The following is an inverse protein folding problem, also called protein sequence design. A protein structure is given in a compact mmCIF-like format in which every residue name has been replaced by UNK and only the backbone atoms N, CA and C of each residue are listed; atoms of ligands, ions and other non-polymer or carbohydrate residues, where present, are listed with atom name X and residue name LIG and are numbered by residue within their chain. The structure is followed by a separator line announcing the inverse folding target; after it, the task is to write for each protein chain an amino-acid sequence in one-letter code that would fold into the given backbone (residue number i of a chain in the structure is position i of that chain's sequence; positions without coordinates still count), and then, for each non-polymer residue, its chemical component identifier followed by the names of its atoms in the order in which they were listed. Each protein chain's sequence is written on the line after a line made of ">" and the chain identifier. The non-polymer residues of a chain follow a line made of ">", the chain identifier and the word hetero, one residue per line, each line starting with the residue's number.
data_IF_911802649977
#
_entry.id   IF_911802649977
#
_cell.length_a   1.000
_cell.length_b   1.000
_cell.length_c   1.000
_cell.angle_alpha   90.00
_cell.angle_beta   90.00
_cell.angle_gamma   90.00
#
_symmetry.space_group_name_H-M   'P 1'
#
loop_
_entity.id
_entity.type
_entity.pdbx_description
1 polymer ?
#
# COMPACT_ATOMS: atom_id res chain seq x y z
N UNK A 1 31.52 60.66 -54.82
CA UNK A 1 30.13 60.41 -54.68
C UNK A 1 29.57 59.28 -54.97
N UNK A 2 30.47 58.51 -53.51
CA UNK A 2 30.06 57.27 -52.87
C UNK A 2 29.02 56.50 -52.30
N UNK A 3 27.72 56.87 -52.95
CA UNK A 3 26.91 56.01 -52.25
C UNK A 3 26.91 54.72 -51.69
N UNK A 4 26.39 54.46 -50.32
CA UNK A 4 26.76 53.01 -49.32
C UNK A 4 25.08 52.48 -49.66
N UNK A 5 24.77 51.32 -49.83
CA UNK A 5 23.57 51.27 -49.76
C UNK A 5 24.19 49.77 -48.56
N UNK A 6 23.08 50.42 -47.81
CA UNK A 6 23.39 49.09 -46.58
C UNK A 6 22.02 48.48 -46.45
N UNK A 7 22.61 46.91 -46.41
CA UNK A 7 21.57 45.27 -46.38
C UNK A 7 21.34 45.71 -45.53
N UNK A 8 19.84 46.03 -44.78
CA UNK A 8 19.91 45.34 -43.25
C UNK A 8 19.03 44.14 -43.32
N UNK A 9 19.85 42.61 -42.87
CA UNK A 9 19.83 41.48 -43.00
C UNK A 9 18.21 41.77 -41.69
N UNK A 10 17.19 40.99 -41.99
CA UNK A 10 16.51 40.77 -41.19
C UNK A 10 16.41 39.44 -40.48
N UNK A 11 16.79 39.32 -39.05
CA UNK A 11 16.89 37.65 -38.40
C UNK A 11 15.76 37.59 -38.14
N UNK A 12 14.60 36.75 -38.86
CA UNK A 12 13.55 36.04 -38.49
C UNK A 12 14.18 34.97 -37.30
N UNK A 13 14.08 35.31 -36.23
CA UNK A 13 13.40 33.94 -35.41
C UNK A 13 13.06 32.94 -35.69
N UNK A 14 12.43 31.82 -36.14
CA UNK A 14 11.33 31.07 -35.81
C UNK A 14 11.87 30.62 -34.56
N UNK A 15 11.01 30.31 -33.53
CA UNK A 15 10.58 30.27 -31.93
C UNK A 15 9.82 28.80 -32.43
N UNK A 16 10.72 27.50 -32.73
CA UNK A 16 9.81 26.19 -32.42
C UNK A 16 9.47 25.98 -31.38
N UNK A 17 8.23 26.61 -31.16
CA UNK A 17 7.11 25.58 -30.18
C UNK A 17 7.09 24.07 -30.32
N UNK A 18 8.56 23.42 -29.45
CA UNK A 18 8.28 21.95 -29.39
C UNK A 18 6.97 21.85 -27.85
N UNK A 19 5.85 21.76 -28.71
CA UNK A 19 4.75 21.31 -27.86
C UNK A 19 4.89 19.46 -27.38
N UNK A 20 5.91 19.35 -26.81
CA UNK A 20 5.56 17.97 -26.24
C UNK A 20 4.46 17.59 -26.11
N UNK A 21 3.93 16.11 -26.20
CA UNK A 21 2.75 15.56 -26.04
C UNK A 21 2.97 15.05 -24.80
N UNK A 22 2.58 15.60 -23.44
CA UNK A 22 2.82 15.65 -22.25
C UNK A 22 1.33 14.14 -21.92
N UNK A 23 1.88 12.99 -22.06
CA UNK A 23 0.49 12.00 -22.03
C UNK A 23 0.05 12.03 -20.89
N UNK A 24 -1.75 12.31 -20.86
CA UNK A 24 -2.50 12.59 -20.34
C UNK A 24 -2.29 11.62 -18.74
N UNK A 25 -2.38 12.54 -18.15
CA UNK A 25 -1.89 11.86 -16.52
C UNK A 25 -3.05 10.74 -16.28
N UNK A 26 -2.12 10.06 -15.80
CA UNK A 26 -2.99 8.36 -15.05
C UNK A 26 -3.31 7.50 -16.51
N UNK A 27 -2.51 7.42 -16.93
CA UNK A 27 -2.39 6.58 -18.25
C UNK A 27 -2.83 5.01 -18.43
N UNK A 28 -2.65 4.68 -17.39
CA UNK A 28 -3.48 3.46 -17.08
C UNK A 28 -4.42 2.95 -16.23
N UNK A 29 -5.39 4.19 -16.21
CA UNK A 29 -6.73 4.75 -16.14
C UNK A 29 -7.47 4.82 -17.11
N UNK A 30 -9.20 4.18 -17.24
CA UNK A 30 -10.00 4.73 -18.45
C UNK A 30 -10.35 6.01 -18.05
N UNK A 31 -9.60 6.86 -19.33
CA UNK A 31 -10.22 8.36 -19.69
C UNK A 31 -11.17 9.09 -18.77
N UNK A 32 -12.31 8.51 -18.62
CA UNK A 32 -13.49 8.65 -18.19
C UNK A 32 -14.23 8.03 -17.08
N UNK A 33 -13.02 7.43 -16.54
CA UNK A 33 -13.24 7.16 -15.12
C UNK A 33 -13.64 7.95 -14.03
N UNK A 34 -14.97 7.71 -13.26
CA UNK A 34 -15.11 8.88 -12.53
C UNK A 34 -13.75 9.36 -11.14
N UNK A 35 -13.39 7.91 -10.74
CA UNK A 35 -12.05 8.10 -9.82
C UNK A 35 -11.07 9.23 -10.30
N UNK A 36 -10.94 8.75 -11.60
CA UNK A 36 -9.50 9.45 -11.79
C UNK A 36 -10.34 11.21 -12.61
N UNK A 37 -11.11 11.11 -13.06
CA UNK A 37 -11.57 12.66 -13.45
C UNK A 37 -11.61 13.23 -12.17
N UNK A 38 -12.46 12.91 -10.69
CA UNK A 38 -12.40 13.58 -9.61
C UNK A 38 -11.01 13.97 -8.81
N UNK A 39 -10.08 13.17 -9.36
CA UNK A 39 -8.80 13.02 -8.77
C UNK A 39 -7.80 13.80 -9.32
N UNK A 40 -7.96 14.44 -10.65
CA UNK A 40 -7.62 14.82 -11.91
C UNK A 40 -7.99 16.19 -11.56
N UNK A 41 -8.90 16.71 -11.90
CA UNK A 41 -9.78 18.35 -10.73
C UNK A 41 -9.47 18.68 -10.07
N UNK A 42 -9.15 17.58 -8.77
CA UNK A 42 -9.03 17.86 -7.58
C UNK A 42 -8.02 18.70 -7.55
N UNK A 43 -6.72 17.55 -7.79
CA UNK A 43 -5.46 17.97 -7.92
C UNK A 43 -4.87 19.88 -8.75
N UNK A 44 -5.36 19.40 -9.83
CA UNK A 44 -5.37 20.75 -10.77
C UNK A 44 -6.05 22.15 -9.93
N UNK A 45 -6.87 21.97 -9.01
CA UNK A 45 -7.64 22.80 -8.55
C UNK A 45 -6.87 23.07 -7.26
N UNK A 46 -6.38 22.17 -6.08
CA UNK A 46 -5.66 22.65 -5.06
C UNK A 46 -3.71 23.13 -4.73
N UNK A 47 -3.59 22.79 -7.12
CA UNK A 47 -2.40 23.19 -7.03
C UNK A 47 -2.02 24.32 -7.58
N UNK A 48 -3.11 25.00 -8.37
CA UNK A 48 -3.41 26.48 -9.00
C UNK A 48 -3.25 27.57 -7.76
N UNK A 49 -2.49 28.16 -7.57
CA UNK A 49 -2.54 29.05 -7.09
C UNK A 49 -3.59 30.76 -6.86
N UNK A 50 -4.07 30.65 -7.84
CA UNK A 50 -5.28 31.10 -8.53
C UNK A 50 -6.59 30.89 -8.30
N UNK A 51 -6.94 29.44 -7.50
CA UNK A 51 -7.59 28.75 -7.43
C UNK A 51 -8.10 29.28 -5.83
N UNK A 52 -9.66 29.32 -5.33
CA UNK A 52 -10.15 29.35 -4.40
C UNK A 52 -9.70 27.79 -3.20
N UNK A 53 -9.67 26.88 -4.15
CA UNK A 53 -9.14 25.49 -3.39
C UNK A 53 -7.91 25.31 -3.24
N UNK A 54 -6.68 26.49 -3.52
CA UNK A 54 -5.39 26.46 -3.33
C UNK A 54 -4.82 25.72 -1.73
N UNK A 55 -4.01 24.68 -2.32
CA UNK A 55 -3.50 24.15 -0.61
C UNK A 55 -1.81 24.46 -0.95
N UNK A 56 -1.52 24.57 0.29
CA UNK A 56 -0.07 25.06 0.38
C UNK A 56 0.70 23.57 0.40
N UNK A 57 1.86 23.57 -0.24
CA UNK A 57 2.76 22.43 -0.34
C UNK A 57 2.53 21.77 0.95
N UNK A 58 2.91 22.23 1.68
CA UNK A 58 3.16 21.68 3.39
C UNK A 58 1.97 20.68 3.69
N UNK A 59 0.78 21.36 3.32
CA UNK A 59 -0.58 20.80 3.43
C UNK A 59 -1.12 19.59 2.70
N UNK A 60 -0.39 19.51 1.73
CA UNK A 60 -0.80 18.78 0.20
C UNK A 60 0.00 16.72 1.39
N UNK A 61 -0.74 16.05 2.01
CA UNK A 61 -0.31 15.25 2.02
C UNK A 61 -1.51 14.10 2.05
N UNK A 62 -1.04 13.16 1.38
CA UNK A 62 -1.97 11.92 0.81
C UNK A 62 -1.35 10.39 1.63
N UNK A 63 -2.21 9.84 1.90
CA UNK A 63 -2.24 8.63 2.55
C UNK A 63 -3.02 7.72 1.81
N UNK A 64 -2.22 6.18 1.91
CA UNK A 64 -2.32 5.16 1.27
C UNK A 64 -2.70 3.82 2.12
N UNK A 65 -3.70 3.51 2.62
CA UNK A 65 -3.52 1.83 2.96
C UNK A 65 -2.58 0.90 2.07
N UNK A 66 -1.94 -0.28 2.40
CA UNK A 66 -1.58 -1.18 1.53
C UNK A 66 -1.99 -2.13 0.29
N UNK A 67 -2.86 -2.85 1.62
CA UNK A 67 -2.58 -4.25 1.14
C UNK A 67 -4.72 -4.01 0.55
N UNK A 68 -4.79 -4.43 -0.76
CA UNK A 68 -5.94 -4.59 -1.26
C UNK A 68 -5.70 -2.93 -1.86
N UNK A 69 -4.83 -1.71 -1.44
CA UNK A 69 -4.96 -0.59 -1.72
C UNK A 69 -4.07 -0.33 -2.99
N UNK A 70 -2.83 -0.28 -2.66
CA UNK A 70 -1.65 -0.51 -3.30
C UNK A 70 -1.12 -1.49 -4.27
N UNK A 71 -1.50 -2.66 -3.01
CA UNK A 71 -0.86 -4.16 -3.22
C UNK A 71 -1.99 -5.34 -2.86
N UNK A 72 -1.49 -6.27 -3.32
CA UNK A 72 -2.56 -7.50 -3.34
C UNK A 72 -3.13 -8.47 -1.88
N UNK A 73 -4.20 -8.52 -1.91
CA UNK A 73 -4.48 -8.10 -0.23
C UNK A 73 -5.11 -10.29 -0.66
N UNK A 74 -5.76 -10.53 -1.69
CA UNK A 74 -7.14 -11.52 -1.65
C UNK A 74 -6.12 -12.75 -1.86
N UNK A 75 -5.45 -13.13 -2.95
CA UNK A 75 -4.73 -14.71 -2.93
C UNK A 75 -3.47 -14.78 -2.77
N UNK A 76 -3.47 -16.36 -2.13
CA UNK A 76 -4.33 -16.74 -1.42
C UNK A 76 -4.96 -15.89 0.22
N UNK A 77 -4.08 -15.16 0.85
CA UNK A 77 -4.26 -14.01 1.91
C UNK A 77 -3.12 -12.84 2.13
N UNK A 78 -3.18 -12.25 2.65
CA UNK A 78 -2.20 -11.25 3.07
C UNK A 78 -0.42 -11.49 2.77
N UNK A 79 -0.03 -11.18 2.43
CA UNK A 79 1.37 -11.04 2.26
C UNK A 79 2.56 -11.34 3.78
N UNK A 80 1.80 -10.56 4.80
CA UNK A 80 2.47 -10.94 5.93
C UNK A 80 2.14 -12.34 6.83
N UNK A 81 0.87 -12.84 6.24
CA UNK A 81 0.15 -14.12 6.59
C UNK A 81 1.19 -15.24 6.19
N UNK A 82 1.59 -15.02 4.03
CA UNK A 82 2.19 -15.80 3.96
C UNK A 82 3.63 -16.08 4.45
N UNK A 83 4.49 -14.83 4.89
CA UNK A 83 5.26 -14.57 5.82
C UNK A 83 5.81 -15.66 6.48
N UNK A 84 4.21 -15.46 7.50
CA UNK A 84 4.66 -16.30 8.62
C UNK A 84 4.12 -17.67 8.10
N UNK A 85 3.74 -17.67 7.40
CA UNK A 85 3.52 -19.93 6.78
C UNK A 85 4.62 -20.52 6.47
N UNK A 86 5.70 -18.99 5.59
CA UNK A 86 6.94 -19.65 5.57
C UNK A 86 7.86 -19.88 6.40
N UNK A 87 8.30 -19.08 7.30
CA UNK A 87 8.62 -18.98 8.06
C UNK A 87 8.32 -20.25 9.58
N UNK A 88 7.22 -20.85 9.35
CA UNK A 88 6.86 -22.09 10.30
C UNK A 88 7.06 -23.30 9.63
N UNK A 89 6.95 -22.82 8.68
CA UNK A 89 7.05 -24.71 7.53
C UNK A 89 8.06 -24.97 6.96
N UNK A 90 8.78 -24.28 6.40
CA UNK A 90 9.54 -23.57 5.24
C UNK A 90 11.05 -23.37 5.87
N UNK A 91 11.14 -23.00 6.58
CA UNK A 91 12.66 -21.86 7.42
C UNK A 91 12.98 -22.85 7.81
N UNK A 92 14.42 -23.63 7.19
CA UNK A 92 15.20 -24.66 8.17
C UNK A 92 15.57 -24.65 9.36
N UNK A 93 15.99 -22.72 9.65
CA UNK A 93 16.61 -22.13 11.08
C UNK A 93 15.32 -21.42 11.72
N UNK A 94 14.10 -22.02 11.90
CA UNK A 94 13.21 -21.91 12.75
C UNK A 94 13.22 -23.13 13.21
N UNK A 95 12.44 -23.46 15.04
CA UNK A 95 11.63 -24.14 15.34
C UNK A 95 10.66 -23.70 15.73
N UNK A 96 9.83 -23.91 15.20
CA UNK A 96 8.27 -23.39 15.27
C UNK A 96 7.93 -24.03 16.38
N UNK A 97 6.64 -23.29 17.00
CA UNK A 97 6.17 -23.92 18.44
C UNK A 97 4.70 -25.15 17.98
N UNK A 98 4.50 -26.21 18.44
CA UNK A 98 2.95 -26.97 17.89
C UNK A 98 1.99 -25.32 17.64
N UNK A 99 1.57 -24.91 18.69
CA UNK A 99 0.69 -23.93 18.60
C UNK A 99 1.06 -23.07 17.17
N UNK A 100 1.92 -22.66 16.72
CA UNK A 100 2.53 -21.82 15.76
C UNK A 100 2.43 -22.59 14.04
N UNK A 101 3.09 -24.04 14.30
CA UNK A 101 2.77 -25.08 13.12
C UNK A 101 1.16 -25.48 12.86
N UNK A 102 0.50 -25.68 14.22
CA UNK A 102 -0.82 -25.87 14.00
C UNK A 102 -2.00 -24.97 12.93
N UNK A 103 -1.64 -23.88 13.63
CA UNK A 103 -2.02 -22.44 12.83
C UNK A 103 -1.66 -22.36 11.48
N UNK A 104 -0.22 -21.98 11.15
CA UNK A 104 0.24 -22.49 9.69
C UNK A 104 -0.50 -23.60 9.33
N UNK A 105 -0.32 -24.82 9.14
CA UNK A 105 -1.29 -25.46 8.87
C UNK A 105 -2.67 -25.42 8.55
N UNK A 106 -3.19 -25.30 9.36
CA UNK A 106 -4.58 -24.85 8.81
C UNK A 106 -4.59 -23.19 8.53
N UNK A 107 -4.24 -22.79 8.34
CA UNK A 107 -4.37 -21.26 6.86
C UNK A 107 -3.62 -21.65 5.66
N UNK A 108 -2.75 -22.71 5.63
CA UNK A 108 -2.98 -23.61 4.46
C UNK A 108 -3.66 -23.58 3.57
N UNK A 109 -4.56 -24.43 4.64
CA UNK A 109 -6.28 -24.84 3.99
C UNK A 109 -7.45 -23.75 4.07
N UNK A 110 -7.33 -22.50 4.01
CA UNK A 110 -8.12 -21.60 3.84
C UNK A 110 -9.04 -21.92 5.99
N UNK A 111 -8.17 -21.96 6.60
CA UNK A 111 -8.73 -21.91 8.14
C UNK A 111 -8.05 -21.03 8.58
N UNK A 112 -8.05 -19.21 8.59
CA UNK A 112 -7.83 -18.53 9.03
C UNK A 112 -7.46 -17.93 10.29
N UNK A 113 -6.98 -17.87 11.56
CA UNK A 113 -7.71 -17.83 12.89
C UNK A 113 -7.74 -15.97 12.47
N UNK A 114 -8.91 -15.48 13.87
CA UNK A 114 -9.47 -14.37 13.86
C UNK A 114 -8.22 -13.25 14.05
N UNK A 115 -8.34 -11.98 13.56
CA UNK A 115 -7.82 -11.49 14.00
C UNK A 115 -7.87 -10.79 15.43
N UNK A 116 -6.45 -11.07 16.43
CA UNK A 116 -6.95 -10.65 17.82
C UNK A 116 -5.36 -10.72 18.02
N UNK A 117 -5.11 -11.02 20.07
CA UNK A 117 -4.14 -10.66 20.66
C UNK A 117 -3.25 -11.95 20.21
N UNK A 118 -4.16 -12.85 20.00
CA UNK A 118 -3.11 -14.27 20.08
C UNK A 118 -2.56 -14.57 18.89
N UNK A 119 -3.32 -13.99 17.73
CA UNK A 119 -2.59 -14.04 16.17
C UNK A 119 -1.21 -13.11 16.08
N UNK A 120 -1.62 -11.80 16.90
CA UNK A 120 -0.77 -10.91 16.10
C UNK A 120 0.75 -11.59 17.42
N UNK A 121 0.74 -12.25 18.87
CA UNK A 121 1.18 -12.99 19.81
C UNK A 121 1.98 -13.85 18.83
N UNK A 122 1.28 -14.77 18.10
CA UNK A 122 2.22 -15.49 17.41
C UNK A 122 2.95 -15.03 16.39
N UNK A 123 2.18 -14.29 15.49
CA UNK A 123 3.27 -14.02 14.37
C UNK A 123 4.63 -13.15 14.62
N UNK A 124 4.49 -12.37 15.85
CA UNK A 124 5.37 -11.58 16.57
C UNK A 124 6.46 -12.53 16.76
N UNK A 125 5.72 -13.32 17.63
CA UNK A 125 7.14 -14.00 18.25
C UNK A 125 7.69 -15.27 17.32
N UNK A 126 7.28 -15.29 16.04
CA UNK A 126 7.87 -16.03 15.06
C UNK A 126 9.37 -15.70 14.65
N UNK A 127 9.38 -14.10 14.90
CA UNK A 127 10.56 -13.35 14.24
C UNK A 127 11.68 -12.74 15.68
N UNK A 128 11.07 -12.92 16.53
CA UNK A 128 11.61 -13.00 17.69
C UNK A 128 13.11 -13.25 17.83
N UNK A 129 14.26 -12.11 18.20
CA UNK A 129 15.71 -12.14 18.19
C UNK A 129 16.49 -12.51 16.78
N UNK A 130 15.61 -11.81 15.98
CA UNK A 130 16.07 -11.84 14.41
C UNK A 130 16.58 -9.98 14.52
N UNK A 131 18.10 -10.02 14.16
CA UNK A 131 18.20 -8.92 13.43
C UNK A 131 17.48 -8.08 12.29
N UNK A 132 17.53 -6.72 12.70
CA UNK A 132 16.67 -5.69 11.62
C UNK A 132 17.02 -6.52 10.31
N UNK A 133 18.32 -6.62 10.05
CA UNK A 133 19.16 -6.74 8.44
C UNK A 133 18.69 -8.25 8.07
N UNK A 134 19.02 -9.18 9.27
CA UNK A 134 18.12 -10.44 9.10
C UNK A 134 17.25 -10.59 8.54
N UNK A 135 15.86 -9.59 9.18
CA UNK A 135 14.67 -9.80 8.80
C UNK A 135 14.51 -9.13 7.87
N UNK A 136 15.05 -8.01 7.33
CA UNK A 136 14.31 -7.37 6.04
C UNK A 136 15.46 -8.14 4.80
N UNK A 137 16.35 -9.32 5.00
CA UNK A 137 16.96 -9.97 4.13
C UNK A 137 15.66 -11.08 3.66
N UNK A 138 15.46 -11.68 5.19
CA UNK A 138 14.47 -12.24 4.90
C UNK A 138 12.98 -11.99 4.56
N UNK A 139 12.28 -11.09 4.53
CA UNK A 139 11.57 -10.28 3.45
C UNK A 139 11.74 -10.54 2.40
N UNK A 140 12.91 -9.70 1.54
CA UNK A 140 13.49 -9.42 0.13
C UNK A 140 13.57 -11.47 0.23
N UNK A 141 14.24 -11.88 0.60
CA UNK A 141 14.10 -13.47 -0.66
C UNK A 141 12.81 -13.99 -0.81
N UNK A 142 11.97 -13.96 0.17
CA UNK A 142 9.82 -14.03 0.41
C UNK A 142 9.82 -13.67 -0.77
N UNK A 143 9.75 -12.22 -0.85
CA UNK A 143 9.67 -11.27 -1.73
C UNK A 143 9.89 -11.73 -3.90
N UNK A 144 11.21 -12.78 -3.59
CA UNK A 144 11.13 -13.10 -5.26
C UNK A 144 10.81 -14.54 -5.04
N UNK A 145 9.76 -15.37 -4.49
CA UNK A 145 9.01 -16.15 -4.70
C UNK A 145 8.06 -15.64 -5.87
N UNK A 146 7.57 -16.76 -6.33
CA UNK A 146 6.12 -16.78 -7.27
C UNK A 146 5.02 -16.22 -6.57
N UNK A 147 4.36 -15.68 -6.55
CA UNK A 147 2.80 -15.46 -6.31
C UNK A 147 2.09 -16.46 -6.40
N UNK A 148 1.46 -17.29 -5.53
CA UNK A 148 0.85 -18.57 -6.01
C UNK A 148 -0.97 -17.87 -6.62
N UNK A 149 -1.50 -18.68 -7.27
CA UNK A 149 -2.80 -17.90 -7.88
C UNK A 149 -2.43 -17.28 -9.16
N UNK A 150 -1.41 -16.66 -9.49
CA UNK A 150 -0.88 -15.77 -10.43
C UNK A 150 0.10 -16.44 -11.95
N UNK A 151 -0.04 -16.45 -12.93
CA UNK A 151 1.65 -16.69 -13.60
C UNK A 151 2.23 -15.12 -13.77
N UNK A 152 3.55 -15.27 -13.97
CA UNK A 152 4.46 -14.50 -14.18
C UNK A 152 4.59 -13.23 -13.14
N UNK A 153 4.23 -13.44 -11.90
CA UNK A 153 3.98 -12.33 -10.92
C UNK A 153 4.93 -13.17 -9.68
N UNK A 154 6.13 -12.28 -9.16
CA UNK A 154 6.57 -12.20 -7.82
C UNK A 154 5.72 -11.80 -6.93
N UNK A 155 5.79 -12.68 -5.66
CA UNK A 155 5.60 -11.96 -4.16
C UNK A 155 5.32 -10.25 -3.59
N UNK A 156 7.01 -9.84 -4.03
CA UNK A 156 7.02 -8.80 -4.41
C UNK A 156 6.64 -7.81 -5.12
N UNK A 157 6.40 -8.21 -6.27
CA UNK A 157 6.00 -7.46 -7.36
C UNK A 157 4.48 -7.38 -7.86
N UNK A 158 3.23 -7.75 -6.78
CA UNK A 158 1.89 -7.74 -6.92
C UNK A 158 1.58 -6.10 -6.21
N UNK A 159 2.16 -5.06 -7.15
CA UNK A 159 1.98 -4.08 -6.77
C UNK A 159 0.65 -3.64 -8.09
N UNK A 160 -0.42 -2.87 -7.78
CA UNK A 160 -1.61 -2.56 -8.37
C UNK A 160 -1.04 -1.03 -9.40
N UNK A 161 -0.46 -1.51 -10.42
CA UNK A 161 0.01 -0.22 -11.74
C UNK A 161 -0.79 0.82 -11.83
N UNK A 162 -1.74 0.66 -11.60
CA UNK A 162 -2.63 2.44 -11.99
C UNK A 162 -2.66 2.87 -10.61
N UNK A 163 -2.22 2.12 -9.25
CA UNK A 163 -2.37 2.89 -7.80
C UNK A 163 -0.75 3.63 -8.08
N UNK A 164 0.47 2.67 -8.25
CA UNK A 164 1.34 3.52 -8.54
C UNK A 164 1.63 4.67 -9.25
N UNK A 165 1.17 4.60 -10.02
CA UNK A 165 0.44 5.54 -11.14
C UNK A 165 0.02 7.14 -10.53
N UNK A 166 -0.74 6.55 -8.92
CA UNK A 166 -1.51 7.58 -8.48
C UNK A 166 -0.03 8.31 -7.89
N UNK A 167 0.39 7.52 -6.55
CA UNK A 167 1.60 7.98 -5.88
C UNK A 167 2.22 8.77 -6.90
N UNK A 168 2.82 8.42 -8.12
CA UNK A 168 3.52 9.52 -8.95
C UNK A 168 3.34 10.62 -9.28
N UNK A 169 1.99 10.80 -9.53
CA UNK A 169 1.15 11.90 -9.99
C UNK A 169 0.88 12.69 -8.98
N UNK A 170 0.58 12.17 -7.76
CA UNK A 170 0.57 13.30 -6.81
C UNK A 170 1.80 13.81 -6.03
N UNK A 171 2.90 12.92 -6.49
CA UNK A 171 4.35 13.49 -5.83
C UNK A 171 5.04 14.62 -7.07
N UNK A 172 4.67 14.50 -8.66
CA UNK A 172 5.06 15.16 -9.25
C UNK A 172 4.05 16.43 -9.38
N UNK A 173 2.67 16.61 -8.71
CA UNK A 173 2.41 17.51 -8.19
C UNK A 173 2.46 18.22 -6.94
N UNK A 174 3.55 17.65 -6.31
CA UNK A 174 4.12 18.64 -4.63
C UNK A 174 2.95 18.09 -3.50
N UNK A 175 2.27 16.79 -3.58
CA UNK A 175 2.07 16.10 -2.93
C UNK A 175 3.17 15.21 -1.60
N UNK A 176 3.21 15.04 -0.45
CA UNK A 176 3.69 13.90 0.34
C UNK A 176 2.64 13.21 0.93
N UNK A 177 3.71 11.48 0.54
CA UNK A 177 3.02 10.64 0.17
C UNK A 177 3.13 9.48 1.21
N UNK A 178 2.39 9.20 2.23
CA UNK A 178 2.64 8.14 3.06
C UNK A 178 2.13 6.76 2.75
N UNK A 179 2.46 5.80 3.63
CA UNK A 179 1.79 4.58 3.17
C UNK A 179 1.37 3.83 4.69
N UNK A 180 -0.07 4.04 5.17
CA UNK A 180 -0.71 3.31 6.89
C UNK A 180 -0.81 1.89 6.47
N UNK A 181 -0.23 1.22 6.91
CA UNK A 181 -0.54 -0.42 6.83
C UNK A 181 -1.17 -0.92 8.17
N UNK A 182 -1.82 -2.03 8.04
CA UNK A 182 -2.08 -2.66 8.92
C UNK A 182 -0.81 -3.89 9.17
N UNK A 183 -0.23 -4.06 8.04
CA UNK A 183 1.20 -4.98 8.33
C UNK A 183 2.04 -4.13 8.90
N UNK A 184 2.96 -4.94 9.63
CA UNK A 184 4.51 -4.31 10.26
C UNK A 184 4.78 -3.66 9.42
N UNK A 185 5.75 -2.43 10.05
CA UNK A 185 6.02 -1.95 9.47
C UNK A 185 7.32 -2.35 8.69
N UNK A 186 8.27 -2.86 9.59
CA UNK A 186 9.78 -3.68 8.88
C UNK A 186 9.26 -4.82 7.62
N UNK A 187 8.01 -4.95 7.90
CA UNK A 187 7.81 -6.07 6.53
C UNK A 187 7.37 -5.12 5.53
N UNK A 188 6.73 -4.27 5.54
CA UNK A 188 6.23 -2.93 4.72
C UNK A 188 7.13 -2.73 3.91
N UNK A 189 8.39 -1.78 4.98
CA UNK A 189 9.51 -1.26 4.34
C UNK A 189 10.33 -1.77 2.96
N UNK A 190 10.92 -2.75 2.88
CA UNK A 190 11.19 -3.44 2.08
C UNK A 190 10.21 -3.77 0.57
N UNK A 191 9.11 -4.06 1.06
CA UNK A 191 8.15 -4.67 0.52
C UNK A 191 7.91 -2.96 -0.59
N UNK A 192 7.71 -2.28 -0.20
CA UNK A 192 6.84 -0.63 -0.51
C UNK A 192 8.29 0.24 -1.49
N UNK A 193 9.51 -0.85 -1.84
CA UNK A 193 10.74 -0.04 -2.18
C UNK A 193 10.28 0.64 -4.02
N UNK A 194 9.51 -0.30 -4.85
CA UNK A 194 8.77 0.36 -5.90
C UNK A 194 8.24 1.25 -5.64
N UNK A 195 8.17 2.30 -4.53
CA UNK A 195 7.19 3.41 -4.68
C UNK A 195 8.11 4.58 -4.71
N UNK A 196 9.27 3.66 -3.75
CA UNK A 196 10.56 5.07 -4.19
C UNK A 196 10.13 6.19 -3.16
N UNK A 197 9.20 5.87 -1.83
CA UNK A 197 9.32 6.26 -1.13
C UNK A 197 10.50 6.42 0.05
N UNK A 198 10.46 7.20 0.98
CA UNK A 198 11.50 7.15 2.10
C UNK A 198 11.22 6.52 3.21
N UNK A 199 11.76 5.81 4.19
CA UNK A 199 11.26 4.95 5.24
C UNK A 199 10.46 5.61 5.79
N UNK A 200 10.60 6.62 5.98
CA UNK A 200 9.71 7.43 7.31
C UNK A 200 8.62 8.19 6.63
N UNK A 201 8.33 7.86 5.44
CA UNK A 201 6.95 7.86 4.44
C UNK A 201 5.78 6.42 4.95
N UNK A 202 6.91 5.39 4.76
CA UNK A 202 6.19 4.25 5.14
C UNK A 202 5.52 3.65 6.54
N UNK A 203 4.63 3.55 7.33
CA UNK A 203 4.64 3.66 8.44
C UNK A 203 3.49 2.25 8.41
N UNK A 204 3.81 1.44 9.44
CA UNK A 204 3.16 0.19 9.59
C UNK A 204 2.52 -0.12 11.09
N UNK A 205 1.79 -1.01 11.14
CA UNK A 205 1.52 -1.99 12.65
C UNK A 205 3.35 -2.08 13.20
N UNK A 206 3.49 -1.64 14.61
CA UNK A 206 4.81 -1.86 15.15
C UNK A 206 4.69 -3.07 16.39
N UNK A 207 6.21 -3.95 15.96
CA UNK A 207 6.94 -4.41 16.89
C UNK A 207 7.72 -4.35 18.10
N UNK A 208 7.35 -4.87 19.11
CA UNK A 208 8.95 -4.26 20.02
C UNK A 208 10.42 -4.42 19.34
N UNK A 209 11.26 -3.53 19.72
CA UNK A 209 12.59 -3.66 18.82
C UNK A 209 13.43 -3.63 20.12
N UNK A 210 14.54 -4.52 20.41
CA UNK A 210 15.25 -4.78 21.54
C UNK A 210 16.30 -4.73 21.01
N UNK A 211 17.55 -4.48 22.23
CA UNK A 211 18.82 -4.77 22.11
C UNK A 211 19.22 -6.08 22.52
N UNK A 212 19.77 -7.01 21.57
CA UNK A 212 20.53 -8.28 21.96
C UNK A 212 20.89 -8.44 23.42
N UNK A 213 21.72 -7.68 23.75
CA UNK A 213 22.22 -7.76 25.27
C UNK A 213 21.22 -6.95 26.32
N UNK A 214 19.57 -6.63 25.92
CA UNK A 214 19.07 -6.00 26.85
C UNK A 214 18.19 -7.47 27.98
N UNK A 215 18.17 -8.23 27.52
CA UNK A 215 17.74 -9.32 28.46
C UNK A 215 16.24 -9.21 28.51
N UNK A 216 16.02 -9.16 29.54
CA UNK A 216 14.30 -9.00 30.28
C UNK A 216 14.51 -7.52 31.20
N UNK A 217 15.89 -6.75 30.85
CA UNK A 217 15.38 -5.47 31.48
C UNK A 217 14.26 -4.67 30.77
N UNK A 218 13.81 -3.55 31.57
CA UNK A 218 12.67 -3.16 30.64
C UNK A 218 13.94 -1.75 30.08
N UNK A 219 13.21 -1.38 29.20
CA UNK A 219 13.82 -0.36 28.11
C UNK A 219 14.54 0.87 28.82
N UNK A 220 13.58 1.55 30.16
CA UNK A 220 13.66 2.50 30.81
C UNK A 220 15.14 2.73 31.84
N UNK A 221 15.54 0.97 31.85
CA UNK A 221 16.55 0.69 32.80
C UNK A 221 17.60 0.09 31.87
N UNK A 222 17.93 0.24 30.28
CA UNK A 222 18.96 -0.02 29.93
C UNK A 222 19.30 0.68 28.39
N UNK A 223 20.64 1.50 28.93
CA UNK A 223 21.08 2.20 27.60
C UNK A 223 21.85 1.59 26.67
N UNK A 224 21.46 1.97 25.16
CA UNK A 224 22.25 1.01 24.04
C UNK A 224 23.22 1.70 24.38
N UNK A 225 24.26 0.62 23.67
CA UNK A 225 25.98 1.06 23.73
C UNK A 225 26.51 0.24 23.09
N UNK A 226 27.72 0.89 22.38
CA UNK A 226 28.67 0.31 21.26
C UNK A 226 28.64 -1.49 21.31
N UNK A 227 28.66 -1.90 20.18
CA UNK A 227 28.63 -2.98 20.02
C UNK A 227 26.70 -4.36 20.08
N UNK A 228 26.20 -3.26 20.46
CA UNK A 228 24.90 -3.96 20.54
C UNK A 228 24.11 -4.17 19.19
N UNK A 229 23.37 -4.96 18.73
CA UNK A 229 22.54 -4.94 17.92
C UNK A 229 21.05 -4.93 18.29
N UNK A 230 20.24 -4.08 17.08
CA UNK A 230 18.74 -4.28 17.61
C UNK A 230 18.30 -5.54 17.12
N UNK A 231 17.25 -6.02 17.31
CA UNK A 231 17.00 -7.70 17.36
C UNK A 231 14.89 -7.41 17.74
N UNK A 232 14.09 -7.51 16.85
CA UNK A 232 12.70 -8.11 17.11
C UNK A 232 12.80 -8.87 18.65
N UNK A 233 12.08 -7.66 19.27
CA UNK A 233 11.29 -8.13 20.49
C UNK A 233 10.73 -9.52 20.75
N UNK A 234 9.54 -9.75 19.85
CA UNK A 234 8.76 -10.76 19.60
C UNK A 234 7.25 -10.33 19.94
N UNK A 235 7.11 -9.19 20.62
CA UNK A 235 5.64 -8.73 20.97
C UNK A 235 5.41 -7.42 20.16
N UNK A 236 3.68 -7.84 19.80
CA UNK A 236 3.17 -6.66 18.69
C UNK A 236 2.99 -5.52 19.86
N UNK A 237 3.34 -4.25 19.17
CA UNK A 237 2.94 -2.72 20.12
C UNK A 237 1.61 -2.53 19.93
N UNK A 238 1.30 -2.15 18.40
CA UNK A 238 0.02 -1.12 17.88
C UNK A 238 -0.05 -2.39 16.42
N UNK A 239 -1.41 -2.54 16.11
CA UNK A 239 -1.92 -2.80 14.88
C UNK A 239 -2.88 -1.93 14.39
N UNK A 240 -2.16 -1.18 13.23
CA UNK A 240 -2.27 0.17 12.47
C UNK A 240 -3.71 -0.19 11.54
N UNK A 241 -4.90 -0.84 12.33
CA UNK A 241 -5.93 -0.72 11.86
C UNK A 241 -7.12 0.57 12.25
N UNK A 242 -8.29 0.31 11.79
CA UNK A 242 -8.99 1.63 12.14
C UNK A 242 -9.01 2.54 13.34
N UNK A 243 -9.24 3.07 13.88
CA UNK A 243 -8.96 4.37 14.78
C UNK A 243 -7.21 4.16 15.03
N UNK A 244 -6.65 3.22 15.15
CA UNK A 244 -5.41 3.65 15.15
C UNK A 244 -4.41 4.08 13.99
N UNK A 245 -5.30 3.59 12.81
CA UNK A 245 -4.61 4.39 11.43
C UNK A 245 -4.60 5.95 11.40
N UNK A 246 -5.81 6.68 12.24
CA UNK A 246 -5.65 7.97 12.57
C UNK A 246 -4.38 8.21 14.02
N UNK A 247 -5.12 7.43 14.61
CA UNK A 247 -3.47 7.84 16.16
C UNK A 247 -2.09 7.94 15.31
N UNK A 248 -2.03 7.23 14.53
CA UNK A 248 -0.47 7.29 14.06
C UNK A 248 -0.32 8.26 12.83
N UNK A 249 -1.22 8.87 12.04
CA UNK A 249 -1.15 9.99 11.42
C UNK A 249 -1.04 11.00 12.82
N UNK A 250 -1.25 11.22 13.35
CA UNK A 250 -1.45 12.22 14.23
C UNK A 250 -0.03 12.24 15.24
N UNK A 251 -0.07 11.42 14.96
CA UNK A 251 1.65 11.53 16.04
C UNK A 251 2.53 11.21 15.31
N UNK A 252 2.80 10.64 14.02
CA UNK A 252 3.88 10.53 12.79
C UNK A 252 3.80 11.80 12.11
N UNK A 253 2.92 12.13 11.59
CA UNK A 253 2.85 13.07 10.51
C UNK A 253 2.75 14.05 10.84
N UNK A 254 1.40 14.24 12.39
CA UNK A 254 1.39 15.89 12.59
C UNK A 254 0.43 16.43 11.76
N UNK A 255 0.13 16.43 10.91
CA UNK A 255 -0.34 17.30 9.38
C UNK A 255 -2.31 16.06 9.30
N UNK A 256 -3.38 16.64 9.06
CA UNK A 256 -4.28 16.21 8.50
C UNK A 256 -4.15 16.06 7.23
N UNK A 257 -4.63 14.58 6.76
CA UNK A 257 -4.20 14.76 5.21
C UNK A 257 -5.01 15.36 4.77
N UNK A 258 -5.49 15.55 3.33
CA UNK A 258 -6.37 15.78 2.32
C UNK A 258 -6.81 14.55 0.92
N UNK A 259 -5.95 13.51 1.17
CA UNK A 259 -6.07 12.49 -0.04
C UNK A 259 -5.92 11.45 1.58
N UNK A 260 -7.06 10.95 1.22
CA UNK A 260 -6.63 9.31 1.45
C UNK A 260 -7.14 8.09 1.23
N UNK A 261 -6.89 7.20 0.45
CA UNK A 261 -6.97 5.63 0.10
C UNK A 261 -6.91 4.77 0.62
N UNK A 262 -7.94 3.39 0.53
CA UNK A 262 -8.33 2.19 1.57
C UNK A 262 -9.28 1.44 0.36
N UNK A 263 -9.61 0.26 1.24
CA UNK A 263 -10.10 -1.01 0.60
C UNK A 263 -10.99 -1.35 1.10
N UNK A 264 -11.01 -1.42 2.82
CA UNK A 264 -12.25 -1.98 3.48
C UNK A 264 -12.67 -0.82 4.84
N UNK A 265 -13.53 -1.25 5.80
CA UNK A 265 -13.68 -0.67 6.40
C UNK A 265 -12.92 -0.28 7.86
N UNK A 266 -11.88 -1.48 7.58
CA UNK A 266 -10.56 -1.13 8.68
C UNK A 266 -9.98 0.53 8.27
N UNK A 267 -10.00 0.77 6.80
CA UNK A 267 -9.54 2.24 6.59
C UNK A 267 -10.69 3.85 6.52
N UNK A 268 -11.71 3.28 7.62
CA UNK A 268 -12.74 4.15 7.43
C UNK A 268 -13.04 5.00 8.14
N UNK A 269 -11.94 5.01 9.45
CA UNK A 269 -11.57 5.63 10.28
C UNK A 269 -10.56 6.66 9.86
N UNK A 270 -9.27 6.47 8.71
CA UNK A 270 -8.61 7.17 7.98
C UNK A 270 -8.97 7.95 6.90
N UNK A 271 -10.35 7.68 6.39
CA UNK A 271 -11.16 8.23 5.17
C UNK A 271 -11.76 9.33 5.97
N UNK A 272 -12.17 9.00 7.10
CA UNK A 272 -13.54 10.18 7.60
C UNK A 272 -12.80 10.93 8.31
N UNK A 273 -11.16 10.91 8.72
CA UNK A 273 -10.61 11.46 9.04
C UNK A 273 -9.65 12.94 8.17
N UNK A 274 -9.78 11.75 7.13
CA UNK A 274 -9.53 12.81 5.99
C UNK A 274 -10.19 14.27 5.61
N UNK A 275 -11.37 13.44 5.80
CA UNK A 275 -12.71 14.84 5.16
C UNK A 275 -13.32 15.01 6.04
N UNK A 276 -13.47 14.65 7.59
CA UNK A 276 -14.39 15.32 8.17
C UNK A 276 -13.46 16.67 9.05
N UNK A 277 -14.23 17.88 8.79
CA UNK A 277 -13.67 18.96 9.98
C UNK A 277 -12.12 19.36 9.20
N UNK A 278 -11.70 18.92 8.03
CA UNK A 278 -10.52 19.55 7.41
C UNK A 278 -10.83 21.01 6.72
N UNK A 279 -9.60 22.10 6.90
CA UNK A 279 -9.74 23.24 6.45
C UNK A 279 -9.89 23.45 5.19
N UNK A 280 -9.70 22.52 4.37
CA UNK A 280 -8.95 22.63 3.07
C UNK A 280 -10.20 21.42 2.40
N UNK A 281 -10.22 21.31 1.01
CA UNK A 281 -11.00 20.67 0.40
C UNK A 281 -10.29 19.46 0.54
N UNK A 282 -10.95 18.25 0.40
CA UNK A 282 -10.46 16.51 0.71
C UNK A 282 -11.19 15.83 0.46
N UNK A 283 -10.87 14.57 -0.03
CA UNK A 283 -10.88 13.20 -0.80
C UNK A 283 -10.58 11.99 0.15
N UNK A 284 -11.48 10.83 0.08
CA UNK A 284 -11.61 9.68 0.49
C UNK A 284 -11.75 8.92 -0.99
N UNK A 285 -10.67 8.01 -1.22
CA UNK A 285 -11.20 6.77 -2.12
C UNK A 285 -11.18 5.44 -1.81
N UNK A 286 -12.02 4.55 -2.00
CA UNK A 286 -12.44 3.35 -1.31
C UNK A 286 -12.19 2.57 -2.82
N UNK A 287 -10.79 1.41 -2.82
CA UNK A 287 -10.97 0.45 -4.09
C UNK A 287 -11.66 -0.20 -3.50
N UNK A 288 -12.57 -0.87 -4.66
CA UNK A 288 -13.72 -2.15 -4.81
C UNK A 288 -12.69 -3.06 -5.14
N UNK A 289 -12.67 -4.31 -5.06
CA UNK A 289 -12.37 -5.65 -5.55
C UNK A 289 -13.53 -6.31 -6.31
N UNK A 290 -13.43 -5.54 -7.25
CA UNK A 290 -14.87 -6.18 -8.18
C UNK A 290 -14.26 -6.69 -9.65
N UNK A 291 -12.94 -6.56 -9.96
CA UNK A 291 -12.66 -7.56 -10.77
C UNK A 291 -12.11 -9.02 -10.65
N UNK A 292 -12.97 -10.00 -11.69
CA UNK A 292 -13.00 -11.40 -11.43
C UNK A 292 -11.93 -12.08 -12.45
N UNK A 293 -11.81 -11.40 -13.54
CA UNK A 293 -10.66 -11.72 -14.38
C UNK A 293 -8.87 -11.44 -14.24
N UNK A 294 -8.75 -10.44 -13.67
CA UNK A 294 -7.50 -9.87 -13.53
C UNK A 294 -7.34 -9.80 -12.38
N UNK A 295 -7.80 -10.19 -11.12
CA UNK A 295 -7.93 -9.92 -9.81
C UNK A 295 -8.72 -10.96 -8.96
N UNK A 296 -8.58 -11.68 -8.02
CA UNK A 296 -9.18 -12.54 -7.07
C UNK A 296 -10.39 -11.48 -6.50
N UNK A 297 -11.11 -11.16 -6.70
CA UNK A 297 -11.93 -10.05 -6.93
C UNK A 297 -13.14 -10.43 -5.84
N UNK A 298 -14.24 -10.09 -5.05
CA UNK A 298 -15.10 -10.46 -4.29
C UNK A 298 -16.14 -9.14 -4.42
N UNK A 299 -17.24 -9.90 -5.33
CA UNK A 299 -18.25 -8.53 -5.41
C UNK A 299 -19.05 -8.25 -4.59
N UNK A 300 -19.37 -9.33 -3.79
CA UNK A 300 -20.24 -9.09 -2.31
C UNK A 300 -19.57 -7.93 -1.01
N UNK A 301 -18.19 -8.12 -1.02
CA UNK A 301 -17.09 -7.13 -0.66
C UNK A 301 -17.51 -5.50 -0.96
N UNK A 302 -17.16 -5.76 -2.35
CA UNK A 302 -17.14 -4.47 -3.39
C UNK A 302 -18.62 -3.91 -3.28
N UNK A 303 -20.06 -4.71 -3.31
CA UNK A 303 -21.05 -4.43 -3.41
C UNK A 303 -21.00 -2.91 -2.01
N UNK A 304 -20.89 -4.23 -1.34
CA UNK A 304 -20.45 -3.41 0.26
C UNK A 304 -19.92 -1.75 0.35
N UNK A 305 -18.81 -2.05 -0.10
CA UNK A 305 -17.34 -0.89 -0.09
C UNK A 305 -18.47 0.38 -0.93
N UNK A 306 -19.42 -0.18 -2.13
CA UNK A 306 -19.77 0.76 -2.95
C UNK A 306 -20.92 1.21 -2.17
N UNK A 307 -21.81 0.66 -1.02
CA UNK A 307 -22.97 1.03 -0.04
C UNK A 307 -22.21 2.08 0.61
N UNK A 308 -21.04 1.47 1.04
CA UNK A 308 -20.68 2.57 2.15
C UNK A 308 -19.63 3.81 1.70
N UNK A 309 -19.21 3.85 0.40
CA UNK A 309 -18.72 5.12 -0.08
C UNK A 309 -20.42 6.28 -0.37
N UNK A 310 -21.54 5.80 -0.44
CA UNK A 310 -22.67 6.36 -0.62
C UNK A 310 -22.15 7.07 0.66
N UNK A 311 -22.80 6.23 1.72
CA UNK A 311 -22.73 6.68 3.40
C UNK A 311 -21.89 8.06 3.67
N UNK A 312 -20.73 7.29 3.31
CA UNK A 312 -19.77 8.33 3.78
C UNK A 312 -18.71 9.55 2.84
N UNK A 313 -19.56 9.60 1.79
CA UNK A 313 -19.14 10.48 0.56
C UNK A 313 -17.77 9.90 0.24
N UNK A 314 -17.50 8.59 0.30
CA UNK A 314 -15.97 8.21 -0.52
C UNK A 314 -16.21 8.61 -1.80
N UNK A 315 -15.43 8.16 -2.63
CA UNK A 315 -15.08 7.80 -4.09
C UNK A 315 -15.04 6.60 -4.47
N UNK A 316 -15.85 5.31 -4.85
CA UNK A 316 -15.24 4.52 -4.99
C UNK A 316 -14.68 4.38 -6.35
N UNK A 317 -13.30 3.38 -6.19
CA UNK A 317 -12.68 3.39 -7.66
C UNK A 317 -12.75 1.50 -7.92
N UNK A 318 -13.37 1.56 -8.97
CA UNK A 318 -13.51 0.18 -9.80
C UNK A 318 -12.36 -0.32 -10.33
N UNK A 319 -11.98 -1.52 -9.72
CA UNK A 319 -10.88 -2.34 -10.62
C UNK A 319 -11.22 -2.62 -11.75
N UNK A 320 -12.45 -3.41 -11.69
CA UNK A 320 -12.56 -3.78 -13.66
C UNK A 320 -12.95 -2.57 -14.45
N UNK A 321 -13.73 -1.21 -13.74
CA UNK A 321 -14.18 -0.49 -14.74
C UNK A 321 -13.15 0.74 -15.03
N UNK A 322 -12.61 1.21 -13.84
CA UNK A 322 -11.94 2.39 -13.67
C UNK A 322 -10.34 2.04 -14.68
N UNK A 323 -9.67 0.85 -14.08
CA UNK A 323 -8.10 0.57 -14.94
C UNK A 323 -8.44 -0.15 -15.93
N UNK A 324 -7.47 0.03 -16.71
CA UNK A 324 -6.99 -1.05 -18.26
C UNK A 324 -5.99 -1.70 -17.76
N UNK A 325 -5.55 -2.35 -16.89
CA UNK A 325 -4.82 -3.14 -16.38
C UNK A 325 -4.39 -2.90 -14.75
N UNK A 326 -3.94 -4.25 -14.05
CA UNK A 326 -3.79 -4.29 -12.82
C UNK A 326 -2.40 -4.27 -12.17
N UNK A 327 -1.93 -5.52 -13.25
CA UNK A 327 -0.28 -6.27 -13.15
C UNK A 327 0.48 -6.20 -14.20
N UNK A 328 -0.53 -5.49 -15.20
CA UNK A 328 0.27 -5.51 -16.58
C UNK A 328 0.18 -6.76 -17.26
N UNK A 329 -0.09 -7.07 -18.97
CA UNK A 329 -0.35 -7.62 -19.42
C UNK A 329 -0.04 -9.13 -19.84
N UNK A 330 1.17 -9.35 -19.23
CA UNK A 330 2.34 -10.65 -18.80
C UNK A 330 1.30 -11.27 -17.55
N UNK A 331 1.02 -11.06 -16.63
CA UNK A 331 0.21 -11.11 -15.37
C UNK A 331 -1.41 -11.92 -15.84
N UNK A 332 -1.69 -13.52 -15.39
CA UNK A 332 -2.59 -13.76 -15.67
C UNK A 332 -2.93 -14.65 -14.23
N UNK A 333 -4.22 -14.45 -13.72
CA UNK A 333 -4.46 -15.20 -12.57
C UNK A 333 -4.66 -16.71 -13.19
N UNK A 334 -4.48 -17.49 -12.58
CA UNK A 334 -4.83 -18.88 -12.73
C UNK A 334 -6.12 -19.28 -12.31
N UNK A 335 -7.06 -19.70 -13.11
CA UNK A 335 -8.16 -20.36 -12.66
C UNK A 335 -7.94 -21.47 -11.59
N UNK A 336 -8.86 -21.11 -10.50
CA UNK A 336 -8.47 -22.35 -9.58
C UNK A 336 -9.34 -23.88 -9.81
N UNK A 337 -8.46 -24.52 -10.18
CA UNK A 337 -9.20 -25.52 -10.69
C UNK A 337 -10.45 -26.11 -10.13
N UNK A 338 -11.51 -26.92 -10.60
CA UNK A 338 -13.46 -26.50 -9.84
C UNK A 338 -12.87 -27.57 -8.28
N UNK A 339 -13.05 -27.44 -7.16
CA UNK A 339 -13.31 -28.34 -6.08
C UNK A 339 -13.95 -29.21 -6.62
N UNK A 340 -13.28 -30.62 -6.50
CA UNK A 340 -13.57 -32.03 -6.75
C UNK A 340 -14.65 -32.51 -6.17
N UNK A 341 -16.09 -31.75 -6.50
CA UNK A 341 -17.44 -32.05 -5.96
C UNK A 341 -17.63 -33.66 -4.72
N UNK A 342 -17.18 -33.62 -3.84
CA UNK A 342 -16.73 -34.40 -2.65
C UNK A 342 -18.28 -35.32 -3.41
N UNK A 343 -17.78 -36.90 -3.76
CA UNK A 343 -18.63 -37.67 -4.26
C UNK A 343 -19.98 -37.83 -3.47
N UNK A 344 -20.88 -37.64 -3.95
CA UNK A 344 -21.80 -38.01 -3.14
C UNK A 344 -21.94 -39.74 -2.82
N UNK A 345 -21.52 -40.25 -0.82
CA UNK A 345 -21.46 -41.14 -0.88
C UNK A 345 -22.80 -41.36 -1.12
N UNK A 346 -24.26 -42.24 -1.97
CA UNK A 346 -25.07 -42.68 -0.87
C UNK A 346 -24.98 -43.67 -0.51
N UNK A 347 -24.94 -43.82 1.12
CA UNK A 347 -26.07 -44.76 1.89
C UNK A 347 -26.23 -44.19 3.00
#
# INVERSE_FOLDING_TARGET
>A
MKIHCCRIVICVLVAVVLTGCASAPLSLWQEKAPARVALVEYVNAVTDRGSADYIPVERRIAVFDLDGTLFLETDPTYFDWLLFEHRVLEDPNYRATAEQTAVAKASRQGKFPKLDKNRERLVSEAYRGMTLSEFDAFVRKFMQEDQPGFTNLKRGDAFYLPMIEIVDYLRKNGFTVYVISGTDRLTVRPLTKILHLPPHQIIGSDSTIVSDRQGNRDALDYIYTRGDQLVLGGKNLVKDLQMNKVSVIVREIGVQPVLAFGNTMSDASMLNYTINGNPYRALGFMLLCDDLEREYGNLKKADRMRRDCRKYGWIPVSMRDDWKTIYGDQVKIRKKAPALKKGSQEK
#
